data_IF_383984179985
#
_entry.id   IF_383984179985
#
_cell.length_a   1.000
_cell.length_b   1.000
_cell.length_c   1.000
_cell.angle_alpha   90.00
_cell.angle_beta   90.00
_cell.angle_gamma   90.00
#
_symmetry.space_group_name_H-M   'P 1'
#
loop_
_entity.id
_entity.type
_entity.pdbx_description
1 polymer ?
#
# COMPACT_ATOMS: atom_id res chain seq x y z
N UNK A 1 -5.60 -18.84 -7.02
CA UNK A 1 -5.75 -17.48 -5.70
C UNK A 1 -5.87 -17.93 -4.29
N UNK A 2 -5.30 -17.69 -2.97
CA UNK A 2 -5.53 -18.24 -2.02
C UNK A 2 -6.28 -17.32 -1.73
N UNK A 3 -7.32 -18.35 -0.88
CA UNK A 3 -8.93 -17.60 -0.47
C UNK A 3 -8.54 -16.50 0.54
N UNK A 4 -7.14 -16.37 1.17
CA UNK A 4 -7.13 -15.45 2.51
C UNK A 4 -6.22 -14.17 1.55
N UNK A 5 -5.99 -14.16 0.08
CA UNK A 5 -5.38 -13.13 -0.61
C UNK A 5 -6.48 -12.19 -1.04
N UNK A 6 -8.00 -12.68 -0.86
CA UNK A 6 -8.79 -11.71 -1.66
C UNK A 6 -9.32 -11.27 -0.58
N UNK A 7 -9.80 -11.62 0.52
CA UNK A 7 -10.15 -11.23 1.80
C UNK A 7 -8.99 -9.42 2.26
N UNK A 8 -7.51 -10.34 2.14
CA UNK A 8 -6.92 -9.20 2.40
C UNK A 8 -6.68 -8.36 1.72
N UNK A 9 -7.21 -8.39 -0.07
CA UNK A 9 -6.93 -7.21 -0.78
C UNK A 9 -8.81 -6.57 -0.32
N UNK A 10 -9.36 -6.85 -0.13
CA UNK A 10 -11.06 -6.57 0.20
C UNK A 10 -11.08 -5.32 1.36
N UNK A 11 -9.96 -6.04 2.27
CA UNK A 11 -9.70 -5.27 3.80
C UNK A 11 -9.22 -3.64 3.04
N UNK A 12 -8.14 -3.95 2.52
CA UNK A 12 -7.77 -2.42 2.15
C UNK A 12 -8.52 -1.74 1.35
N UNK A 13 -8.76 -2.48 0.46
CA UNK A 13 -9.78 -1.89 -0.18
C UNK A 13 -11.10 -0.71 0.66
N UNK A 14 -11.65 -1.31 1.17
CA UNK A 14 -12.99 -0.65 2.36
C UNK A 14 -12.32 -0.37 3.08
N UNK A 15 -10.91 -0.19 4.28
CA UNK A 15 -10.33 0.46 5.14
C UNK A 15 -9.88 1.88 3.72
N UNK A 16 -9.55 1.67 3.03
CA UNK A 16 -9.25 3.24 2.00
C UNK A 16 -10.05 3.87 1.90
N UNK A 17 -11.40 3.45 1.02
CA UNK A 17 -12.68 3.94 0.76
C UNK A 17 -12.99 4.56 2.10
N UNK A 18 -13.19 4.12 2.98
CA UNK A 18 -13.94 4.92 3.98
C UNK A 18 -12.77 6.04 4.97
N UNK A 19 -11.38 6.18 4.64
CA UNK A 19 -10.61 7.25 5.35
C UNK A 19 -10.50 8.04 4.10
N UNK A 20 -11.02 7.78 3.05
CA UNK A 20 -11.01 9.10 1.45
C UNK A 20 -12.03 9.53 1.63
N UNK A 21 -12.04 11.07 2.33
CA UNK A 21 -13.04 11.92 2.81
C UNK A 21 -12.40 13.14 2.35
N UNK A 22 -13.40 14.01 1.75
CA UNK A 22 -12.90 15.85 1.75
C UNK A 22 -11.83 15.59 0.37
N UNK A 23 -10.77 16.26 0.63
CA UNK A 23 -10.12 16.29 -0.74
C UNK A 23 -9.37 15.11 -1.45
N UNK A 24 -9.43 13.86 -0.34
CA UNK A 24 -8.88 12.73 -1.13
C UNK A 24 -9.90 12.22 -1.73
N UNK A 25 -9.96 11.56 -3.00
CA UNK A 25 -11.10 10.91 -3.66
C UNK A 25 -10.27 9.08 -3.48
N UNK A 26 -11.20 8.63 -3.39
CA UNK A 26 -10.89 6.76 -3.62
C UNK A 26 -11.10 6.71 -4.97
N UNK A 27 -10.36 5.95 -5.41
CA UNK A 27 -10.83 4.87 -6.99
C UNK A 27 -10.82 3.54 -6.50
N UNK A 28 -12.21 2.53 -7.11
CA UNK A 28 -11.77 1.36 -6.66
C UNK A 28 -10.88 0.73 -8.15
N UNK A 29 -10.88 -0.75 -7.62
CA UNK A 29 -10.47 -1.37 -8.53
C UNK A 29 -11.65 -1.38 -9.62
N UNK A 30 -10.86 -1.78 -10.83
CA UNK A 30 -11.93 -1.95 -12.34
C UNK A 30 -11.29 -2.83 -13.40
N UNK A 31 -12.03 -3.48 -14.09
CA UNK A 31 -11.15 -4.39 -14.97
C UNK A 31 -11.50 -3.14 -16.29
N UNK A 32 -9.93 -3.36 -16.83
CA UNK A 32 -9.78 -2.76 -18.03
C UNK A 32 -9.48 -3.75 -19.34
N UNK A 33 -9.53 -3.88 -20.63
CA UNK A 33 -8.53 -4.44 -21.59
C UNK A 33 -7.38 -4.01 -22.31
N UNK A 34 -6.57 -4.96 -22.26
CA UNK A 34 -5.24 -4.67 -23.14
C UNK A 34 -5.02 -5.98 -23.78
N UNK A 35 -5.26 -5.55 -25.21
CA UNK A 35 -5.04 -6.10 -26.32
C UNK A 35 -6.39 -6.80 -26.12
N UNK A 36 -6.05 -8.37 -26.14
CA UNK A 36 -7.22 -9.18 -26.05
C UNK A 36 -8.02 -9.44 -24.94
N UNK A 37 -6.93 -9.52 -23.27
CA UNK A 37 -7.27 -9.96 -22.58
C UNK A 37 -8.28 -9.15 -21.60
N UNK A 38 -8.78 -9.45 -20.48
CA UNK A 38 -9.32 -8.22 -19.90
C UNK A 38 -7.81 -8.66 -18.64
N UNK A 39 -7.62 -7.84 -17.75
CA UNK A 39 -7.11 -7.50 -16.48
C UNK A 39 -7.73 -6.51 -15.02
N UNK A 40 -7.42 -6.88 -14.28
CA UNK A 40 -7.39 -5.85 -12.92
C UNK A 40 -6.50 -5.20 -12.99
N UNK A 41 -7.03 -3.49 -12.64
CA UNK A 41 -6.37 -2.89 -11.91
C UNK A 41 -5.72 -3.08 -10.88
N UNK A 42 -4.85 -2.09 -10.31
CA UNK A 42 -4.31 -2.30 -8.43
C UNK A 42 -5.28 -2.51 -7.52
N UNK A 43 -4.95 -2.58 -6.71
CA UNK A 43 -6.42 -2.79 -5.28
C UNK A 43 -7.08 -1.65 -5.16
N UNK A 44 -6.22 -0.90 -4.76
CA UNK A 44 -6.60 0.75 -4.81
C UNK A 44 -6.37 1.98 -5.20
N UNK A 45 -6.66 3.23 -5.37
CA UNK A 45 -6.15 4.34 -5.60
C UNK A 45 -6.77 5.32 -4.79
N UNK A 46 -5.45 6.28 -4.45
CA UNK A 46 -5.89 7.66 -3.82
C UNK A 46 -5.23 8.91 -4.30
N UNK A 47 -6.52 9.87 -4.95
CA UNK A 47 -6.14 10.91 -5.82
C UNK A 47 -6.28 11.95 -4.84
N UNK A 48 -5.08 12.71 -4.51
CA UNK A 48 -5.73 14.93 -4.08
C UNK A 48 -4.54 15.43 -5.26
N UNK A 49 -5.72 16.58 -5.90
CA UNK A 49 -5.29 17.10 -6.83
C UNK A 49 -4.62 16.49 -7.54
N UNK A 50 -3.13 16.67 -8.14
CA UNK A 50 -2.16 16.04 -8.90
C UNK A 50 -1.90 14.88 -8.83
N UNK A 51 -1.74 14.46 -6.95
CA UNK A 51 -0.98 13.62 -6.67
C UNK A 51 -1.87 12.21 -6.64
N UNK A 52 -1.12 11.19 -7.21
CA UNK A 52 -1.70 9.69 -7.02
C UNK A 52 -0.85 8.91 -6.23
N UNK A 53 -1.56 8.25 -5.80
CA UNK A 53 -1.33 6.72 -4.86
C UNK A 53 -2.06 5.61 -5.28
N UNK A 54 -0.92 4.64 -5.66
CA UNK A 54 -1.72 3.41 -6.27
C UNK A 54 -1.12 2.28 -5.11
N UNK A 55 -2.12 1.83 -4.79
CA UNK A 55 -1.69 0.64 -3.65
C UNK A 55 -2.13 -0.63 -4.44
N UNK A 56 -1.12 -1.67 -4.36
CA UNK A 56 -1.08 -3.36 -4.60
C UNK A 56 -0.98 -3.77 -3.19
N UNK A 57 -1.81 -4.51 -2.88
CA UNK A 57 -2.38 -5.55 -1.45
C UNK A 57 -1.44 -7.00 -2.18
N UNK A 58 -0.98 -7.24 -1.15
CA UNK A 58 -0.58 -9.13 -1.15
C UNK A 58 -0.36 -9.82 0.06
N UNK A 59 -1.60 -10.55 0.09
CA UNK A 59 -1.58 -10.84 1.80
C UNK A 59 -0.55 -12.10 1.85
N UNK A 60 0.63 -11.60 1.52
CA UNK A 60 1.73 -12.63 2.23
C UNK A 60 2.59 -12.15 2.91
N UNK A 61 2.92 -12.73 3.87
CA UNK A 61 4.10 -13.01 4.67
C UNK A 61 5.74 -13.76 4.26
N UNK A 62 6.65 -13.31 5.28
CA UNK A 62 7.67 -13.16 4.93
C UNK A 62 7.73 -14.64 4.95
N UNK A 63 8.97 -15.21 4.08
CA UNK A 63 8.92 -16.92 4.38
C UNK A 63 9.25 -17.77 5.25
N UNK A 64 9.08 -18.34 6.04
CA UNK A 64 9.57 -19.14 6.94
C UNK A 64 10.88 -19.71 6.82
N UNK A 65 11.29 -20.09 5.65
CA UNK A 65 12.86 -19.91 5.30
C UNK A 65 13.59 -19.39 5.43
N UNK A 66 13.37 -17.85 5.32
CA UNK A 66 14.16 -16.76 5.27
C UNK A 66 14.30 -16.27 6.89
N UNK A 67 12.76 -16.67 7.45
CA UNK A 67 12.87 -16.16 9.28
C UNK A 67 13.81 -17.53 9.62
N UNK A 68 13.90 -18.26 9.33
CA UNK A 68 14.12 -20.10 10.35
C UNK A 68 15.56 -20.13 9.84
N UNK A 69 16.28 -19.75 8.46
CA UNK A 69 17.36 -20.33 7.84
C UNK A 69 18.11 -18.68 7.42
N UNK A 70 17.69 -17.80 6.96
CA UNK A 70 18.52 -16.79 6.60
C UNK A 70 19.10 -16.98 4.49
N UNK A 71 17.42 -18.11 4.24
CA UNK A 71 17.87 -18.38 3.02
C UNK A 71 16.46 -17.92 2.30
N UNK A 72 17.24 -17.58 1.29
CA UNK A 72 15.77 -17.22 -0.29
C UNK A 72 15.69 -15.48 -0.02
N UNK A 73 16.27 -15.00 1.09
CA UNK A 73 16.26 -13.54 1.33
C UNK A 73 15.59 -12.50 0.07
N UNK A 74 16.49 -12.39 -1.37
CA UNK A 74 16.06 -11.89 -2.55
C UNK A 74 15.03 -12.44 -3.18
N UNK A 75 14.82 -13.60 -2.95
CA UNK A 75 12.96 -13.93 -3.66
C UNK A 75 12.11 -13.70 -2.85
N UNK A 76 12.62 -13.48 -1.63
CA UNK A 76 11.18 -13.03 -0.43
C UNK A 76 10.85 -11.37 -0.93
N UNK A 77 12.28 -10.87 -1.02
CA UNK A 77 12.02 -9.12 -1.51
C UNK A 77 11.62 -8.96 -2.67
N UNK A 78 11.73 -9.59 -3.47
CA UNK A 78 10.94 -9.56 -5.13
C UNK A 78 9.64 -9.87 -4.66
N UNK A 79 9.04 -11.01 -3.76
CA UNK A 79 7.54 -11.54 -3.44
C UNK A 79 7.19 -10.19 -2.96
N UNK A 80 7.65 -9.41 -2.18
CA UNK A 80 6.94 -8.39 -1.26
C UNK A 80 6.92 -7.11 -1.73
N UNK A 81 7.96 -6.89 -2.46
CA UNK A 81 8.04 -5.42 -3.21
C UNK A 81 8.57 -5.06 -4.48
N UNK A 82 9.46 -6.23 -4.95
CA UNK A 82 10.01 -5.72 -6.17
C UNK A 82 8.57 -6.44 -7.19
N UNK A 83 8.26 -7.16 -7.42
CA UNK A 83 6.99 -8.02 -8.35
C UNK A 83 5.66 -6.65 -8.05
N UNK A 84 5.21 -6.62 -6.98
CA UNK A 84 4.25 -6.24 -6.84
C UNK A 84 4.13 -4.59 -7.08
N UNK A 85 5.27 -3.84 -6.92
CA UNK A 85 5.22 -2.61 -7.19
C UNK A 85 5.42 -2.51 -8.96
N UNK A 86 6.06 -3.05 -9.95
CA UNK A 86 6.38 -3.40 -11.28
C UNK A 86 4.85 -3.76 -11.94
N UNK A 87 4.16 -4.67 -10.99
CA UNK A 87 2.70 -4.96 -11.14
C UNK A 87 1.67 -3.71 -11.58
N UNK A 88 2.26 -3.01 -10.40
CA UNK A 88 0.97 -1.70 -10.39
C UNK A 88 1.81 -0.27 -11.07
N UNK A 89 2.98 -0.49 -11.07
CA UNK A 89 3.52 0.22 -12.51
C UNK A 89 3.28 0.00 -13.91
N UNK A 90 3.14 -1.27 -14.12
CA UNK A 90 3.11 -1.72 -15.61
C UNK A 90 1.31 -1.36 -15.79
N UNK A 91 0.60 -1.56 -14.85
CA UNK A 91 -1.30 -0.92 -14.91
C UNK A 91 -1.06 0.63 -15.00
N UNK A 92 -0.78 0.98 -13.98
CA UNK A 92 -0.84 2.20 -13.98
C UNK A 92 -0.45 2.69 -15.71
N UNK A 93 0.66 2.53 -16.11
CA UNK A 93 1.33 2.72 -17.87
C UNK A 93 0.19 2.62 -18.35
N UNK A 94 -0.77 1.07 -18.63
CA UNK A 94 -1.49 1.16 -19.28
C UNK A 94 -2.75 2.05 -19.57
N UNK A 95 -3.33 2.48 -17.86
CA UNK A 95 -4.34 2.80 -17.80
C UNK A 95 -4.30 4.22 -17.72
N UNK A 96 -3.30 4.67 -17.60
CA UNK A 96 -3.41 6.23 -16.98
C UNK A 96 -3.47 7.23 -18.05
N UNK A 97 -3.47 7.31 -19.26
CA UNK A 97 -3.79 8.44 -20.46
C UNK A 97 -5.08 7.66 -21.31
N UNK A 98 -5.80 6.79 -20.28
CA UNK A 98 -7.33 6.25 -20.90
C UNK A 98 -8.22 6.72 -19.88
N UNK A 99 -8.05 6.85 -18.72
CA UNK A 99 -9.11 6.97 -17.90
C UNK A 99 -9.50 8.37 -17.46
N UNK A 100 -10.50 8.66 -17.46
CA UNK A 100 -11.12 10.61 -17.11
C UNK A 100 -10.42 10.46 -15.37
N UNK A 101 -10.51 9.71 -14.82
CA UNK A 101 -9.99 9.36 -13.16
C UNK A 101 -8.59 10.03 -12.83
N UNK A 102 -7.84 9.65 -14.02
CA UNK A 102 -6.48 9.71 -14.06
C UNK A 102 -6.24 11.30 -14.54
N UNK A 103 -6.91 12.05 -14.94
CA UNK A 103 -6.53 13.40 -15.84
C UNK A 103 -6.03 14.07 -14.78
N UNK A 104 -4.71 14.71 -15.43
CA UNK A 104 -4.24 15.85 -14.91
C UNK A 104 -3.18 15.29 -13.35
N UNK A 105 -3.06 14.01 -13.40
CA UNK A 105 -1.79 13.47 -12.50
C UNK A 105 -0.62 13.64 -13.40
N UNK A 106 0.29 14.09 -12.48
CA UNK A 106 1.39 14.82 -12.61
C UNK A 106 2.72 14.39 -11.79
N UNK A 107 2.04 13.48 -10.67
CA UNK A 107 2.98 12.49 -9.80
C UNK A 107 2.28 11.16 -9.22
N UNK A 108 3.09 10.34 -9.47
CA UNK A 108 2.64 8.90 -9.20
C UNK A 108 3.47 8.23 -7.55
N UNK A 109 3.10 7.73 -7.07
CA UNK A 109 3.53 6.88 -5.75
C UNK A 109 2.91 5.47 -5.86
N UNK A 110 3.98 4.53 -5.26
CA UNK A 110 2.80 2.86 -5.41
C UNK A 110 3.47 2.37 -3.74
N UNK A 111 2.40 2.18 -3.76
CA UNK A 111 2.87 1.28 -2.10
C UNK A 111 2.17 -0.48 -2.40
N UNK A 112 3.46 -0.90 -2.47
CA UNK A 112 3.06 -2.67 -2.42
C UNK A 112 2.64 -2.49 -0.61
N UNK A 113 1.40 -2.88 -0.05
CA UNK A 113 0.81 -3.48 1.02
C UNK A 113 1.01 -5.06 1.35
N UNK A 114 1.52 -5.44 2.45
CA UNK A 114 1.83 -7.04 2.46
C UNK A 114 1.39 -6.57 3.81
N UNK A 115 1.57 -8.16 4.94
CA UNK A 115 0.98 -8.30 6.08
C UNK A 115 2.57 -8.20 7.16
N UNK A 116 3.86 -8.24 6.78
CA UNK A 116 5.16 -7.93 6.75
C UNK A 116 5.58 -6.92 6.10
N UNK A 117 6.82 -6.25 6.43
CA UNK A 117 7.55 -5.14 5.75
C UNK A 117 9.10 -5.80 5.35
N UNK A 118 9.68 -5.52 4.23
CA UNK A 118 10.91 -6.12 4.26
C UNK A 118 12.13 -5.72 5.23
N UNK A 119 12.73 -6.23 5.72
CA UNK A 119 14.00 -6.07 6.59
C UNK A 119 14.45 -4.98 5.99
N UNK A 120 14.61 -4.25 7.14
CA UNK A 120 15.61 -2.66 7.43
C UNK A 120 17.18 -3.04 6.72
N UNK A 121 17.65 -3.37 5.80
CA UNK A 121 18.81 -3.33 5.58
C UNK A 121 19.25 -2.78 4.57
N UNK A 122 19.96 -1.58 4.12
CA UNK A 122 20.60 -0.74 3.34
C UNK A 122 20.80 -1.45 1.97
N UNK A 123 21.65 -2.61 1.85
CA UNK A 123 21.88 -3.25 0.45
C UNK A 123 20.64 -3.86 -0.12
N UNK A 124 19.67 -4.51 0.75
CA UNK A 124 18.73 -4.95 0.19
C UNK A 124 17.50 -3.48 -0.45
N UNK A 125 17.56 -2.74 0.57
CA UNK A 125 16.95 -1.23 -0.18
C UNK A 125 17.63 -0.98 -1.83
N UNK A 126 18.93 -0.93 -1.67
CA UNK A 126 19.59 0.09 -3.14
C UNK A 126 19.32 -1.50 -4.02
N UNK A 127 19.31 -2.66 -3.83
CA UNK A 127 19.06 -3.42 -4.37
C UNK A 127 17.82 -3.58 -5.49
N UNK A 128 16.68 -3.33 -4.43
CA UNK A 128 15.04 -3.08 -4.83
C UNK A 128 15.08 -2.39 -5.32
N UNK A 129 15.66 -0.90 -4.98
CA UNK A 129 15.62 0.64 -5.67
C UNK A 129 16.03 0.03 -6.89
N UNK A 130 17.07 -0.24 -7.27
CA UNK A 130 17.93 -0.31 -8.71
C UNK A 130 17.29 -1.21 -9.42
N UNK A 131 16.56 -2.47 -8.89
CA UNK A 131 15.52 -3.13 -9.75
C UNK A 131 14.59 -2.75 -10.40
N UNK A 132 13.93 -2.06 -9.56
CA UNK A 132 12.52 -1.49 -9.87
C UNK A 132 12.93 0.09 -10.64
N UNK A 133 13.48 0.57 -10.97
CA UNK A 133 13.82 1.98 -11.36
C UNK A 133 14.78 0.95 -12.73
N UNK A 134 15.27 0.65 -13.18
CA UNK A 134 15.74 -0.14 -13.99
C UNK A 134 14.63 -0.84 -15.09
N UNK A 135 13.23 -1.42 -13.97
CA UNK A 135 12.57 -2.03 -15.15
C UNK A 135 10.91 -1.41 -15.10
N UNK A 136 10.78 0.01 -14.45
CA UNK A 136 9.48 0.78 -14.44
C UNK A 136 9.25 1.47 -15.69
N UNK A 137 7.96 1.51 -16.16
CA UNK A 137 7.77 1.67 -17.35
C UNK A 137 6.60 3.44 -17.26
N UNK A 138 5.83 3.92 -16.25
CA UNK A 138 5.45 4.50 -15.78
C UNK A 138 6.41 5.46 -15.59
N UNK A 139 6.19 7.16 -16.57
CA UNK A 139 7.11 8.04 -16.11
C UNK A 139 6.70 8.92 -15.09
N UNK A 140 5.26 8.75 -14.60
CA UNK A 140 4.69 9.64 -13.53
C UNK A 140 5.20 9.20 -12.30
N UNK A 141 5.69 7.64 -12.50
CA UNK A 141 6.07 6.89 -11.13
C UNK A 141 7.42 7.75 -10.24
N UNK A 142 7.25 8.10 -9.36
CA UNK A 142 8.59 9.21 -8.71
C UNK A 142 9.05 7.99 -7.36
N UNK A 143 7.83 7.61 -6.73
CA UNK A 143 7.71 7.03 -5.36
C UNK A 143 7.56 5.61 -5.40
N UNK A 144 7.94 4.51 -4.44
CA UNK A 144 7.93 3.33 -4.64
C UNK A 144 8.25 2.55 -3.15
N UNK A 145 7.18 2.23 -2.31
CA UNK A 145 7.10 1.93 -0.83
C UNK A 145 6.91 0.06 -0.64
N UNK A 146 7.76 -0.66 0.63
CA UNK A 146 6.63 -1.75 0.72
C UNK A 146 6.46 -1.24 2.30
N UNK A 147 5.07 -1.53 2.46
CA UNK A 147 4.55 -1.31 3.87
C UNK A 147 3.86 -2.38 4.41
N UNK A 148 4.23 -3.23 5.71
CA UNK A 148 3.60 -4.06 6.39
C UNK A 148 1.81 -3.43 6.42
N UNK A 149 0.72 -4.52 7.01
CA UNK A 149 -0.45 -3.86 6.95
C UNK A 149 -0.52 -2.85 8.39
N UNK A 150 0.45 -2.58 9.27
CA UNK A 150 0.36 -1.67 10.08
C UNK A 150 0.64 -0.02 9.77
N UNK A 151 2.07 -0.11 9.22
CA UNK A 151 2.22 0.88 8.37
C UNK A 151 1.40 1.38 7.53
N UNK A 152 0.13 0.96 6.93
CA UNK A 152 -0.65 1.54 5.72
C UNK A 152 -1.49 1.50 6.92
N UNK A 153 -2.02 1.31 7.89
CA UNK A 153 -3.37 1.31 8.71
C UNK A 153 -2.54 2.50 9.47
N UNK A 154 -1.38 3.26 9.67
CA UNK A 154 -0.93 4.04 10.25
C UNK A 154 -1.04 5.62 9.21
N UNK A 155 -0.80 5.21 7.92
CA UNK A 155 -0.80 6.20 6.50
C UNK A 155 -2.28 6.53 6.63
N UNK A 156 -3.66 5.70 6.43
CA UNK A 156 -4.54 5.27 6.69
C UNK A 156 -5.21 6.51 7.35
N UNK A 157 -4.70 6.42 9.11
CA UNK A 157 -5.12 7.54 9.96
C UNK A 157 -4.95 9.00 10.11
N UNK A 158 -3.61 9.20 9.19
CA UNK A 158 -3.36 10.40 8.66
C UNK A 158 -4.08 11.09 7.93
N UNK A 159 -4.66 10.12 7.03
CA UNK A 159 -5.55 10.67 5.64
C UNK A 159 -6.74 10.97 6.61
N UNK A 160 -7.42 10.30 7.70
CA UNK A 160 -8.68 10.38 8.36
C UNK A 160 -9.02 11.69 9.04
N UNK A 161 -7.62 12.16 9.58
CA UNK A 161 -7.36 13.96 10.28
C UNK A 161 -6.61 14.42 9.59
N UNK A 162 -6.43 14.35 8.35
CA UNK A 162 -6.73 15.23 7.24
C UNK A 162 -5.37 15.72 6.80
N UNK A 163 -4.27 15.02 7.27
CA UNK A 163 -2.75 15.10 7.08
C UNK A 163 -2.60 14.79 5.58
N UNK A 164 -1.65 15.67 5.04
CA UNK A 164 -1.47 15.76 3.47
C UNK A 164 -0.47 14.69 3.37
N UNK A 165 -0.73 13.46 3.20
CA UNK A 165 0.02 12.24 2.74
C UNK A 165 1.44 12.03 1.87
N UNK A 166 0.24 12.93 0.98
CA UNK A 166 1.92 12.73 -0.03
C UNK A 166 3.33 13.70 0.03
N UNK A 167 2.91 14.75 0.85
CA UNK A 167 4.09 16.03 1.16
C UNK A 167 4.81 14.98 2.85
N UNK A 168 4.04 14.19 3.26
CA UNK A 168 4.46 13.00 4.55
C UNK A 168 5.16 12.30 3.78
N UNK A 169 5.12 11.24 2.68
CA UNK A 169 5.82 10.56 2.08
C UNK A 169 7.20 11.00 0.93
N UNK A 170 6.79 12.26 0.26
CA UNK A 170 8.17 12.63 -0.34
C UNK A 170 9.07 12.68 1.09
N UNK A 171 8.55 13.48 1.92
CA UNK A 171 9.45 13.36 2.69
C UNK A 171 10.46 12.49 3.62
N UNK A 172 9.76 11.34 3.93
CA UNK A 172 9.91 9.87 4.59
C UNK A 172 11.03 9.26 3.20
N UNK A 173 10.93 9.25 1.69
CA UNK A 173 11.68 8.99 0.74
C UNK A 173 13.25 9.71 0.85
N UNK A 174 12.59 11.52 0.92
CA UNK A 174 13.81 11.89 0.96
C UNK A 174 14.79 11.99 1.90
N UNK A 175 14.55 11.96 3.16
CA UNK A 175 15.73 11.78 4.20
C UNK A 175 16.38 10.23 4.52
N UNK A 176 16.14 9.31 3.19
CA UNK A 176 17.00 8.30 2.99
C UNK A 176 17.11 7.26 4.36
N UNK A 177 15.94 7.17 5.06
CA UNK A 177 15.63 6.50 6.57
C UNK A 177 15.30 4.98 5.89
N UNK A 178 16.45 4.06 6.87
CA UNK A 178 16.14 3.09 6.83
C UNK A 178 14.98 2.43 7.87
N UNK A 179 14.57 3.36 8.78
CA UNK A 179 13.57 3.21 10.12
C UNK A 179 12.39 2.57 9.16
N UNK A 180 11.20 1.67 9.88
CA UNK A 180 9.91 1.64 9.73
C UNK A 180 9.46 2.60 9.38
N UNK A 181 8.56 2.67 8.27
CA UNK A 181 7.55 3.81 8.10
C UNK A 181 6.88 4.04 9.28
N UNK A 182 6.61 3.38 10.86
CA UNK A 182 5.93 3.44 11.83
C UNK A 182 6.59 3.87 12.77
N UNK A 183 8.34 3.77 12.70
CA UNK A 183 8.82 4.77 13.69
C UNK A 183 8.83 5.98 13.16
N UNK A 184 8.98 6.28 12.02
CA UNK A 184 8.97 8.19 11.37
C UNK A 184 7.67 8.61 12.11
N UNK A 185 6.61 7.79 11.95
CA UNK A 185 5.37 8.13 11.85
C UNK A 185 5.23 8.62 13.50
N UNK A 186 5.52 7.75 14.39
CA UNK A 186 5.56 7.72 16.02
C UNK A 186 6.51 9.00 16.16
N UNK A 187 7.52 9.83 15.78
CA UNK A 187 9.36 10.34 16.54
C UNK A 187 7.97 11.80 15.63
N UNK A 188 7.24 12.06 14.95
CA UNK A 188 6.45 12.95 14.69
C UNK A 188 5.14 13.47 15.33
N UNK A 189 4.46 12.57 15.23
CA UNK A 189 3.22 12.39 15.69
C UNK A 189 2.45 11.54 16.80
N UNK A 190 2.90 11.16 18.44
CA UNK A 190 2.31 9.88 19.34
C UNK A 190 1.27 9.94 19.47
N UNK A 191 0.30 10.41 18.43
CA UNK A 191 -1.12 10.50 18.95
C UNK A 191 -1.93 9.36 17.72
N UNK A 192 -0.60 8.48 16.97
CA UNK A 192 -1.44 7.33 15.94
C UNK A 192 -2.43 6.56 16.68
N UNK A 193 -3.38 6.37 16.45
CA UNK A 193 -4.38 5.32 16.43
C UNK A 193 -4.84 4.59 15.81
N UNK A 194 -6.19 3.67 15.92
CA UNK A 194 -7.03 2.91 14.95
C UNK A 194 -8.38 4.21 14.00
N UNK A 195 -8.22 3.72 12.77
CA UNK A 195 -9.36 4.62 12.02
C UNK A 195 -10.82 4.62 12.77
N UNK A 196 -11.65 5.05 12.18
CA UNK A 196 -13.29 5.09 12.91
C UNK A 196 -13.78 3.46 11.89
N UNK A 197 -13.38 3.85 10.96
CA UNK A 197 -13.45 2.35 10.24
C UNK A 197 -12.81 1.18 11.40
N UNK A 198 -12.05 1.22 11.74
CA UNK A 198 -11.09 -0.09 12.49
C UNK A 198 -11.66 -0.49 13.91
N UNK A 199 -11.92 0.98 14.66
CA UNK A 199 -12.59 1.07 15.50
C UNK A 199 -13.81 0.40 15.69
N UNK A 200 -14.59 1.25 14.95
CA UNK A 200 -16.39 0.39 14.34
C UNK A 200 -16.08 -1.24 14.32
N UNK A 201 -15.26 -1.74 13.53
CA UNK A 201 -15.69 -3.33 12.81
C UNK A 201 -15.07 -4.18 14.50
N UNK A 202 -13.49 -3.57 15.05
CA UNK A 202 -13.54 -4.04 16.55
C UNK A 202 -14.87 -4.17 17.55
N UNK A 203 -15.31 -2.93 17.50
CA UNK A 203 -16.32 -2.58 18.49
C UNK A 203 -17.65 -3.73 18.22
N UNK A 204 -18.15 -4.12 17.04
CA UNK A 204 -18.92 -4.42 16.26
C UNK A 204 -18.89 -6.01 16.87
N UNK A 205 -17.34 -6.76 16.48
CA UNK A 205 -17.00 -7.78 16.77
C UNK A 205 -16.76 -8.39 18.29
N UNK A 206 -16.28 -7.41 19.71
CA UNK A 206 -16.39 -7.31 20.23
C UNK A 206 -17.16 -7.30 21.23
N UNK A 207 -18.25 -6.98 20.94
CA UNK A 207 -20.12 -6.83 21.48
C UNK A 207 -20.42 -8.22 21.10
N UNK A 208 -20.32 -8.50 19.87
CA UNK A 208 -20.99 -9.70 19.60
C UNK A 208 -20.25 -11.25 20.15
N UNK A 209 -19.28 -11.11 20.57
CA UNK A 209 -18.49 -11.85 21.09
C UNK A 209 -18.75 -11.72 22.80
N UNK A 210 -18.90 -10.75 23.30
CA UNK A 210 -19.32 -10.70 24.51
C UNK A 210 -21.12 -11.17 24.99
N UNK A 211 -21.55 -11.04 23.95
CA UNK A 211 -23.49 -11.33 23.77
C UNK A 211 -23.37 -12.44 24.27
N UNK A 212 -22.28 -13.48 23.50
CA UNK A 212 -22.19 -15.05 23.13
C UNK A 212 -21.70 -15.61 24.64
N UNK A 213 -20.99 -14.97 25.35
CA UNK A 213 -20.39 -15.40 26.28
C UNK A 213 -21.03 -15.40 27.71
N UNK A 214 -22.16 -13.96 27.41
CA UNK A 214 -23.09 -13.79 28.60
C UNK A 214 -24.35 -14.02 28.70
N UNK A 215 -24.78 -14.93 27.09
CA UNK A 215 -25.61 -15.86 27.48
C UNK A 215 -25.64 -17.08 28.10
#
# INVERSE_FOLDING_TARGET
>A
MAFFGRLFERYIQDATEDVCKNDYIYIDEFEFKVRRDIRKSSDAYIRKGKDLLVVEAKGFSVLVDCMAKNEKIENNNKKLFVKPVLQADACLNEIIDKKEEFDGIEEAFIISVTLDNINAVPNYYNAIQKEISESKKCELVCYYYNFSIEEYEMLLYLIENGTDIFFVLREYFSEGMLAPFSNYIREKDSTIDMTEFMNKNYKEVADKMKSMLWE
#
